data_IF_257492602611
#
_entry.id   IF_257492602611
#
_cell.length_a   1.000
_cell.length_b   1.000
_cell.length_c   1.000
_cell.angle_alpha   90.00
_cell.angle_beta   90.00
_cell.angle_gamma   90.00
#
_symmetry.space_group_name_H-M   'P 1'
#
loop_
_entity.id
_entity.type
_entity.pdbx_description
1 polymer ?
#
# COMPACT_ATOMS: atom_id res chain seq x y z
N UNK A 1 20.66 -40.02 -35.90
CA UNK A 1 22.24 -40.07 -34.90
C UNK A 1 22.66 -39.04 -34.92
N UNK A 2 22.60 -37.80 -33.56
CA UNK A 2 22.25 -36.34 -32.88
C UNK A 2 23.24 -36.10 -32.53
N UNK A 3 24.71 -36.94 -32.28
CA UNK A 3 26.12 -36.80 -31.49
C UNK A 3 26.98 -37.54 -32.03
N UNK A 4 28.30 -36.63 -31.98
CA UNK A 4 29.49 -37.23 -32.46
C UNK A 4 30.00 -38.20 -31.50
N UNK A 5 29.83 -39.47 -32.04
CA UNK A 5 30.01 -40.86 -31.29
C UNK A 5 31.42 -40.84 -30.95
N UNK A 6 32.33 -40.11 -31.54
CA UNK A 6 33.97 -40.30 -31.13
C UNK A 6 34.69 -38.88 -31.26
N UNK A 7 35.34 -38.79 -30.17
CA UNK A 7 36.32 -37.23 -29.87
C UNK A 7 37.32 -37.33 -30.71
N UNK A 8 37.79 -36.35 -30.82
CA UNK A 8 39.32 -35.84 -31.51
C UNK A 8 39.99 -37.00 -30.75
N UNK A 9 39.69 -36.57 -29.54
CA UNK A 9 40.77 -36.95 -28.27
C UNK A 9 41.17 -38.66 -27.87
N UNK A 10 39.75 -39.26 -28.48
CA UNK A 10 39.07 -40.46 -28.35
C UNK A 10 39.24 -41.63 -29.39
N UNK A 11 40.10 -40.58 -30.86
CA UNK A 11 40.15 -41.51 -32.12
C UNK A 11 42.11 -41.32 -31.95
N UNK A 12 42.82 -40.41 -31.13
CA UNK A 12 43.96 -40.53 -31.08
C UNK A 12 44.55 -41.38 -30.20
N UNK A 13 43.61 -41.83 -29.44
CA UNK A 13 44.41 -42.97 -28.27
C UNK A 13 44.26 -44.47 -29.19
N UNK A 14 43.32 -44.39 -30.29
CA UNK A 14 43.29 -45.90 -31.18
C UNK A 14 44.13 -46.24 -31.96
N UNK A 15 44.38 -47.53 -32.27
CA UNK A 15 45.50 -48.25 -33.51
C UNK A 15 44.68 -47.65 -34.73
N UNK A 16 45.74 -47.63 -36.07
CA UNK A 16 45.63 -47.45 -37.28
C UNK A 16 44.11 -48.08 -37.93
N UNK A 17 44.38 -49.65 -37.42
CA UNK A 17 43.58 -50.65 -38.05
C UNK A 17 42.07 -50.25 -37.18
N UNK A 18 41.88 -50.20 -36.03
CA UNK A 18 40.79 -49.68 -35.10
C UNK A 18 40.00 -48.35 -36.18
N UNK A 19 40.82 -47.64 -36.32
CA UNK A 19 40.49 -46.10 -37.01
C UNK A 19 40.23 -46.63 -38.41
N UNK A 20 40.26 -47.60 -39.40
CA UNK A 20 40.14 -48.07 -40.52
C UNK A 20 38.37 -48.18 -40.38
N UNK A 21 38.33 -49.79 -39.09
CA UNK A 21 37.09 -50.26 -39.02
C UNK A 21 36.44 -49.43 -38.61
N UNK A 22 36.67 -48.25 -37.83
CA UNK A 22 35.46 -46.92 -37.19
C UNK A 22 35.27 -46.10 -38.89
N UNK A 23 36.10 -46.16 -39.26
CA UNK A 23 35.71 -45.31 -40.91
C UNK A 23 34.79 -46.29 -42.03
N UNK A 24 34.72 -47.50 -41.64
CA UNK A 24 33.44 -48.26 -42.15
C UNK A 24 32.04 -48.57 -41.73
N UNK A 25 32.61 -48.87 -40.21
CA UNK A 25 31.70 -48.76 -39.58
C UNK A 25 30.44 -47.86 -39.70
N UNK A 26 31.02 -46.49 -39.81
CA UNK A 26 30.09 -44.86 -39.79
C UNK A 26 29.72 -45.13 -41.39
N UNK A 27 30.31 -45.82 -42.14
CA UNK A 27 30.15 -45.23 -43.97
C UNK A 27 30.75 -44.25 -44.13
N UNK A 28 31.71 -43.85 -43.64
CA UNK A 28 32.40 -42.73 -44.05
C UNK A 28 32.98 -42.51 -45.11
N UNK A 29 32.06 -41.57 -46.26
CA UNK A 29 32.30 -40.89 -47.78
C UNK A 29 33.50 -40.29 -47.97
N UNK A 30 34.40 -39.50 -47.04
CA UNK A 30 35.40 -38.56 -46.68
C UNK A 30 36.49 -39.65 -47.27
N UNK A 31 36.69 -39.07 -48.46
CA UNK A 31 38.37 -39.24 -48.87
C UNK A 31 39.44 -39.19 -48.45
N UNK A 32 40.15 -40.32 -48.33
CA UNK A 32 41.33 -40.10 -46.94
C UNK A 32 42.85 -39.91 -47.89
N UNK A 33 43.90 -38.98 -47.77
CA UNK A 33 44.75 -38.61 -48.65
C UNK A 33 46.04 -39.76 -48.69
N UNK A 34 46.02 -39.93 -47.12
CA UNK A 34 47.23 -40.94 -46.71
C UNK A 34 46.77 -41.76 -46.13
N UNK A 35 46.14 -43.36 -46.55
CA UNK A 35 46.17 -44.29 -45.81
C UNK A 35 47.44 -44.93 -44.80
N UNK A 36 48.32 -43.84 -45.10
CA UNK A 36 49.63 -44.62 -43.95
C UNK A 36 49.64 -44.20 -43.06
N UNK A 37 48.88 -42.89 -43.21
CA UNK A 37 49.16 -41.73 -41.82
C UNK A 37 47.32 -41.99 -40.67
N UNK A 38 48.19 -41.86 -39.51
CA UNK A 38 46.88 -41.97 -39.04
C UNK A 38 46.18 -41.35 -38.18
N UNK A 39 46.43 -39.67 -38.31
CA UNK A 39 45.98 -38.60 -38.09
C UNK A 39 45.23 -38.06 -39.46
N UNK A 40 45.29 -38.83 -40.58
CA UNK A 40 44.28 -38.81 -42.22
C UNK A 40 43.38 -39.25 -41.72
N UNK A 41 42.87 -40.34 -41.14
CA UNK A 41 41.36 -41.10 -40.55
C UNK A 41 41.44 -40.55 -39.17
N UNK A 42 41.82 -39.75 -38.76
CA UNK A 42 41.31 -39.16 -37.90
C UNK A 42 40.62 -37.87 -38.65
N UNK A 43 40.76 -37.12 -39.33
CA UNK A 43 40.79 -35.70 -39.90
C UNK A 43 39.23 -36.39 -40.46
N UNK A 44 39.50 -37.45 -41.58
CA UNK A 44 38.01 -37.88 -42.44
C UNK A 44 36.95 -38.29 -41.63
N UNK A 45 37.30 -38.93 -40.62
CA UNK A 45 36.10 -39.27 -39.39
C UNK A 45 35.54 -38.56 -38.77
N UNK A 46 35.94 -37.10 -37.87
CA UNK A 46 35.79 -36.23 -37.45
C UNK A 46 35.38 -35.17 -38.69
N UNK A 47 35.84 -34.63 -39.51
CA UNK A 47 34.87 -34.22 -40.57
C UNK A 47 33.81 -34.38 -41.12
N UNK A 48 33.38 -36.10 -41.06
CA UNK A 48 32.44 -36.36 -41.75
C UNK A 48 31.57 -36.54 -40.58
N UNK A 49 31.47 -36.67 -39.21
CA UNK A 49 30.97 -36.66 -38.16
C UNK A 49 30.49 -35.04 -38.15
N UNK A 50 31.45 -33.88 -37.78
CA UNK A 50 30.93 -32.31 -37.89
C UNK A 50 30.32 -31.72 -38.85
N UNK A 51 30.47 -32.59 -40.49
CA UNK A 51 29.46 -32.38 -41.66
C UNK A 51 27.97 -32.89 -41.43
N UNK A 52 27.99 -34.15 -41.06
CA UNK A 52 26.46 -34.76 -40.61
C UNK A 52 25.88 -34.13 -39.16
N UNK A 53 26.78 -33.44 -38.48
CA UNK A 53 25.64 -32.63 -37.75
C UNK A 53 25.24 -30.97 -38.15
N UNK A 54 26.10 -30.45 -39.29
CA UNK A 54 25.89 -29.17 -39.70
C UNK A 54 24.95 -29.26 -40.52
N UNK A 55 24.66 -30.52 -41.64
CA UNK A 55 23.77 -30.94 -42.22
C UNK A 55 22.57 -30.71 -41.55
N UNK A 56 22.46 -31.05 -40.03
CA UNK A 56 20.79 -31.46 -39.76
C UNK A 56 20.92 -30.18 -38.91
N UNK A 57 21.72 -29.32 -38.77
CA UNK A 57 21.23 -27.92 -37.73
C UNK A 57 20.77 -26.91 -39.15
N UNK A 58 21.06 -27.51 -40.12
CA UNK A 58 20.61 -26.12 -41.64
C UNK A 58 18.90 -26.84 -41.51
N UNK A 59 18.74 -28.18 -41.30
CA UNK A 59 17.44 -28.21 -41.87
C UNK A 59 16.32 -28.31 -40.90
N UNK A 60 16.53 -28.01 -39.60
CA UNK A 60 15.68 -28.16 -38.01
C UNK A 60 15.90 -26.04 -38.23
N UNK A 61 14.54 -25.41 -38.67
CA UNK A 61 14.38 -23.87 -38.43
C UNK A 61 14.40 -23.97 -37.06
N UNK A 62 15.09 -23.45 -35.85
CA UNK A 62 15.37 -22.55 -34.73
C UNK A 62 14.29 -22.84 -34.07
N UNK A 63 12.95 -23.89 -33.61
CA UNK A 63 12.54 -23.85 -32.06
C UNK A 63 13.18 -23.04 -31.09
N UNK A 64 14.41 -23.64 -31.15
CA UNK A 64 15.06 -22.96 -29.95
C UNK A 64 15.40 -21.81 -29.95
N UNK A 65 15.25 -20.96 -31.03
CA UNK A 65 16.01 -19.53 -30.91
C UNK A 65 14.44 -18.49 -30.98
N UNK A 66 13.62 -19.60 -31.49
CA UNK A 66 11.89 -18.82 -31.75
C UNK A 66 12.32 -18.81 -29.78
N UNK A 67 12.02 -20.24 -29.29
CA UNK A 67 11.99 -20.15 -27.74
C UNK A 67 13.33 -19.14 -27.12
N UNK A 68 14.02 -18.77 -27.14
CA UNK A 68 15.19 -18.23 -26.78
C UNK A 68 14.57 -16.54 -26.82
N UNK A 69 14.21 -16.23 -28.15
CA UNK A 69 13.77 -14.68 -28.68
C UNK A 69 11.96 -14.63 -27.64
N UNK A 70 11.14 -15.89 -27.60
CA UNK A 70 10.25 -15.73 -26.45
C UNK A 70 10.26 -15.31 -24.84
N UNK A 71 11.24 -15.94 -24.50
CA UNK A 71 12.19 -16.02 -23.59
C UNK A 71 12.41 -14.49 -22.89
N UNK A 72 13.58 -14.21 -23.91
CA UNK A 72 14.06 -13.02 -24.11
C UNK A 72 12.69 -11.31 -24.14
N UNK A 73 12.12 -12.10 -25.12
CA UNK A 73 10.71 -11.22 -24.94
C UNK A 73 9.80 -11.02 -23.50
N UNK A 74 9.47 -12.10 -23.04
CA UNK A 74 9.08 -12.49 -21.79
C UNK A 74 9.71 -11.89 -20.54
N UNK A 75 11.02 -12.13 -20.59
CA UNK A 75 12.34 -11.10 -19.35
C UNK A 75 12.32 -9.79 -19.85
N UNK A 76 12.18 -8.78 -21.13
CA UNK A 76 11.98 -8.05 -21.33
C UNK A 76 10.36 -6.96 -20.92
N UNK A 77 9.39 -7.53 -20.88
CA UNK A 77 8.19 -7.48 -21.03
C UNK A 77 8.21 -7.48 -19.14
N UNK A 78 8.11 -8.36 -18.84
CA UNK A 78 8.26 -8.08 -17.31
C UNK A 78 9.51 -7.17 -16.40
N UNK A 79 10.38 -6.93 -17.19
CA UNK A 79 11.80 -6.18 -17.09
C UNK A 79 10.97 -4.29 -16.91
N UNK A 80 10.49 -4.35 -18.14
CA UNK A 80 9.67 -3.23 -17.87
C UNK A 80 8.30 -2.90 -17.33
N UNK A 81 7.70 -3.90 -17.15
CA UNK A 81 6.61 -3.52 -16.32
C UNK A 81 6.56 -3.35 -14.68
N UNK A 82 7.95 -3.42 -14.21
CA UNK A 82 8.38 -2.84 -12.62
C UNK A 82 9.36 -1.67 -12.98
N UNK A 83 9.14 -0.13 -14.06
CA UNK A 83 9.11 0.57 -13.14
C UNK A 83 8.59 1.37 -11.79
N UNK A 84 9.37 1.67 -10.81
CA UNK A 84 8.84 1.96 -9.59
C UNK A 84 7.78 3.25 -9.82
N UNK A 85 6.71 3.59 -9.41
CA UNK A 85 5.98 4.42 -9.45
C UNK A 85 6.69 5.67 -8.58
N UNK A 86 6.90 7.08 -9.81
CA UNK A 86 7.68 8.55 -9.28
C UNK A 86 6.54 8.63 -8.27
N UNK A 87 8.46 8.88 -6.99
CA UNK A 87 7.73 9.14 -6.04
C UNK A 87 7.43 10.63 -5.99
N UNK A 88 6.80 11.30 -5.28
CA UNK A 88 6.33 12.49 -4.95
C UNK A 88 6.73 13.03 -3.12
N UNK A 89 7.50 13.76 -3.27
CA UNK A 89 7.89 14.42 -2.33
C UNK A 89 7.47 15.40 -1.66
N UNK A 90 6.14 15.56 -0.21
CA UNK A 90 5.80 16.38 0.10
C UNK A 90 6.90 16.96 1.10
N UNK A 91 7.04 18.44 1.30
CA UNK A 91 7.58 19.47 2.80
C UNK A 91 6.57 19.59 3.20
N UNK A 92 6.50 18.96 5.05
CA UNK A 92 5.68 19.35 5.48
C UNK A 92 6.05 20.51 6.58
N UNK A 93 7.64 20.35 6.82
CA UNK A 93 7.94 21.29 6.89
C UNK A 93 9.66 21.07 6.80
N UNK A 94 10.64 22.28 7.46
CA UNK A 94 12.37 22.08 6.91
C UNK A 94 13.09 20.84 8.00
N UNK A 95 11.93 20.20 8.85
CA UNK A 95 12.08 19.35 10.05
C UNK A 95 11.09 17.98 9.62
N UNK A 96 10.91 18.31 8.41
CA UNK A 96 9.78 16.60 8.28
C UNK A 96 9.39 16.81 7.15
N UNK A 97 10.20 15.51 6.24
CA UNK A 97 9.48 15.17 4.45
C UNK A 97 9.14 14.23 4.46
N UNK A 98 7.89 14.06 3.41
CA UNK A 98 7.08 12.56 3.39
C UNK A 98 6.88 12.07 1.79
N UNK A 99 7.43 11.09 1.83
CA UNK A 99 7.40 10.54 0.89
C UNK A 99 6.21 9.50 0.30
N UNK A 100 6.08 9.63 -0.57
CA UNK A 100 4.51 9.21 -1.71
C UNK A 100 5.11 8.30 -2.97
N UNK A 101 4.09 7.25 -3.08
CA UNK A 101 4.23 6.15 -4.43
C UNK A 101 2.78 6.42 -4.66
N UNK A 102 2.42 7.57 -5.61
CA UNK A 102 0.84 7.95 -5.82
C UNK A 102 0.44 8.39 -4.42
N UNK A 103 -0.68 8.38 -4.32
CA UNK A 103 -1.11 9.14 -2.57
C UNK A 103 -0.76 8.26 -1.46
N UNK A 104 -0.16 6.76 -1.67
CA UNK A 104 0.10 5.97 -0.77
C UNK A 104 1.68 6.59 -0.16
N UNK A 105 1.44 6.81 1.55
CA UNK A 105 3.00 7.34 2.32
C UNK A 105 3.81 6.16 2.07
N UNK A 106 5.45 5.98 1.65
CA UNK A 106 6.00 5.01 1.93
C UNK A 106 7.39 5.03 2.54
N UNK A 107 7.56 6.46 3.08
CA UNK A 107 8.51 6.92 4.15
C UNK A 107 8.37 8.55 4.13
N UNK A 108 8.92 8.71 5.96
CA UNK A 108 9.21 9.91 6.24
C UNK A 108 10.61 10.31 6.69
N UNK A 109 10.92 11.64 6.67
CA UNK A 109 12.20 12.31 6.97
C UNK A 109 11.98 12.99 8.25
N UNK A 110 12.70 12.87 9.60
CA UNK A 110 11.88 13.56 10.67
C UNK A 110 13.40 14.02 11.37
N UNK A 111 12.93 14.95 11.98
CA UNK A 111 14.52 15.64 12.45
C UNK A 111 14.71 15.04 14.48
N UNK A 112 15.45 14.20 14.40
CA UNK A 112 15.64 14.43 15.89
C UNK A 112 16.93 15.17 16.70
N UNK A 113 16.13 16.03 17.74
CA UNK A 113 17.12 16.86 18.42
C UNK A 113 18.03 16.48 19.36
N UNK A 114 17.71 14.77 20.02
CA UNK A 114 18.73 14.48 20.72
C UNK A 114 20.01 13.92 20.35
N UNK A 115 20.39 13.73 19.16
CA UNK A 115 21.43 12.89 18.63
C UNK A 115 21.82 14.18 17.68
N UNK A 116 22.91 14.50 18.42
CA UNK A 116 23.52 15.83 17.86
C UNK A 116 24.29 15.71 16.16
N UNK A 117 24.83 14.20 16.31
CA UNK A 117 25.77 13.95 14.89
C UNK A 117 25.26 13.59 13.91
N UNK A 118 23.75 13.01 14.41
CA UNK A 118 23.23 12.01 13.28
C UNK A 118 21.42 12.54 13.36
N UNK A 119 20.76 13.75 13.05
CA UNK A 119 19.78 14.07 13.43
C UNK A 119 18.49 13.85 12.44
N UNK A 120 19.32 13.33 11.23
CA UNK A 120 17.82 13.08 10.02
C UNK A 120 17.82 11.69 10.41
N UNK A 121 15.80 11.44 10.34
CA UNK A 121 15.99 10.20 10.88
C UNK A 121 14.88 9.31 9.55
N UNK A 122 15.41 8.24 9.44
CA UNK A 122 14.42 7.72 7.76
C UNK A 122 13.54 6.87 8.92
N UNK A 123 11.94 7.03 9.02
CA UNK A 123 10.73 6.53 9.44
C UNK A 123 9.87 5.62 8.46
N UNK A 124 9.38 4.81 8.59
CA UNK A 124 8.15 4.02 7.90
C UNK A 124 8.02 3.13 9.16
N UNK A 125 6.56 2.93 9.71
CA UNK A 125 5.36 2.26 10.15
C UNK A 125 5.95 3.16 11.89
N UNK A 126 6.19 4.11 11.78
CA UNK A 126 6.40 4.82 13.19
C UNK A 126 7.83 3.78 13.71
N UNK A 127 8.27 3.16 12.84
CA UNK A 127 9.76 2.14 13.28
C UNK A 127 11.12 3.33 12.17
N UNK A 128 11.99 3.35 12.70
CA UNK A 128 13.50 3.91 12.06
C UNK A 128 14.38 2.68 11.78
N UNK A 129 14.55 3.16 10.16
CA UNK A 129 15.25 2.25 9.54
C UNK A 129 16.42 2.85 9.32
N UNK A 130 16.61 4.21 9.31
CA UNK A 130 17.88 5.04 8.73
C UNK A 130 18.02 6.08 9.43
N UNK A 131 19.40 6.31 9.41
CA UNK A 131 19.71 7.56 10.39
C UNK A 131 20.88 8.56 9.37
N UNK A 132 21.00 9.59 9.27
CA UNK A 132 21.89 10.40 9.05
C UNK A 132 22.20 11.56 9.40
N UNK A 133 23.41 12.36 9.13
CA UNK A 133 23.66 13.75 9.72
C UNK A 133 22.80 14.93 8.57
N UNK A 134 22.67 14.65 7.60
CA UNK A 134 22.11 15.53 6.52
C UNK A 134 20.44 14.73 5.65
N UNK A 135 19.68 15.78 5.54
CA UNK A 135 18.27 14.80 4.96
C UNK A 135 18.57 14.40 3.71
N UNK A 136 19.79 15.22 2.64
CA UNK A 136 19.98 14.44 1.78
C UNK A 136 20.30 12.72 1.41
N UNK A 137 20.74 12.71 2.62
CA UNK A 137 21.54 11.19 2.77
C UNK A 137 20.25 10.15 3.24
N UNK A 138 19.19 10.70 3.85
CA UNK A 138 18.31 10.18 4.08
C UNK A 138 17.32 10.09 2.71
N UNK A 139 17.08 10.90 2.15
CA UNK A 139 16.18 11.10 0.50
C UNK A 139 17.38 10.10 -0.05
N UNK A 140 18.74 10.09 -0.15
CA UNK A 140 19.21 9.11 -1.06
C UNK A 140 18.81 7.75 -0.94
N UNK A 141 19.07 7.51 0.61
CA UNK A 141 18.27 5.86 1.33
C UNK A 141 17.01 5.77 0.84
N UNK A 142 15.94 6.45 0.88
CA UNK A 142 14.72 6.11 0.42
C UNK A 142 14.41 5.76 -0.98
N UNK A 143 15.17 6.61 -2.10
CA UNK A 143 15.39 6.24 -3.54
C UNK A 143 15.79 5.30 -3.79
N UNK A 144 16.87 5.34 -3.51
CA UNK A 144 17.69 3.61 -3.51
C UNK A 144 16.82 2.32 -2.98
N UNK A 145 16.35 2.29 -1.73
CA UNK A 145 15.75 1.57 -1.10
C UNK A 145 14.22 1.36 -1.84
N UNK A 146 13.55 2.62 -2.44
CA UNK A 146 12.30 2.20 -3.25
C UNK A 146 12.51 1.58 -4.41
N UNK A 147 13.19 2.46 -4.86
CA UNK A 147 14.13 1.31 -6.33
C UNK A 147 14.31 -0.17 -6.67
N UNK A 148 14.64 -0.45 -5.40
CA UNK A 148 15.26 -1.90 -5.45
C UNK A 148 13.83 -2.64 -4.67
N UNK A 149 13.30 -2.29 -4.28
CA UNK A 149 11.86 -2.67 -3.67
C UNK A 149 12.38 -2.97 -1.92
N UNK A 150 13.63 -2.66 -1.66
CA UNK A 150 13.50 -2.85 -0.31
C UNK A 150 13.18 -2.36 1.02
N UNK A 151 12.33 -1.36 0.92
CA UNK A 151 11.76 -0.20 1.63
C UNK A 151 10.62 -1.48 2.30
N UNK A 152 10.44 -1.55 3.49
CA UNK A 152 9.28 -2.13 4.48
C UNK A 152 8.01 -1.47 3.85
N UNK A 153 6.91 -2.73 3.12
CA UNK A 153 5.29 -2.60 3.30
C UNK A 153 4.66 -1.20 4.03
N UNK A 154 4.40 -0.48 3.82
CA UNK A 154 3.54 0.51 4.80
C UNK A 154 2.59 -0.03 5.32
N UNK A 155 2.62 -0.79 6.88
CA UNK A 155 1.53 -0.77 7.66
C UNK A 155 0.15 -0.11 7.33
N UNK A 156 -0.77 -0.67 6.64
CA UNK A 156 -1.98 0.33 6.18
C UNK A 156 -2.62 0.74 8.05
N UNK A 157 -2.38 2.26 7.91
CA UNK A 157 -3.25 2.50 8.90
C UNK A 157 -3.98 2.28 9.22
N UNK A 158 -4.99 2.03 10.40
CA UNK A 158 -6.30 1.38 10.42
C UNK A 158 -7.41 1.99 9.55
N UNK A 159 -7.72 1.54 9.05
CA UNK A 159 -9.13 1.92 8.21
C UNK A 159 -9.40 3.22 8.13
N UNK A 160 -10.09 3.40 6.71
CA UNK A 160 -10.17 4.91 6.43
C UNK A 160 -11.57 5.29 7.59
N UNK A 161 -11.55 6.15 8.31
CA UNK A 161 -12.74 6.04 9.69
C UNK A 161 -14.21 6.15 8.71
N UNK A 162 -14.34 5.28 8.77
CA UNK A 162 -16.06 4.84 9.09
C UNK A 162 -16.95 6.27 9.59
N UNK A 163 -17.79 6.65 8.71
CA UNK A 163 -18.83 7.44 8.95
C UNK A 163 -18.51 7.43 10.45
N UNK A 164 -19.16 6.71 11.70
CA UNK A 164 -19.02 6.37 12.83
C UNK A 164 -17.95 7.17 13.50
N UNK A 165 -16.59 6.95 13.39
CA UNK A 165 -15.58 7.51 13.64
C UNK A 165 -15.18 8.95 12.93
N UNK A 166 -15.84 9.48 12.17
CA UNK A 166 -15.62 11.11 11.96
C UNK A 166 -16.69 11.45 13.32
N UNK A 167 -17.81 10.35 13.31
CA UNK A 167 -18.86 11.34 14.14
C UNK A 167 -18.24 11.39 15.67
N UNK A 168 -17.55 10.06 16.08
CA UNK A 168 -16.90 10.14 17.26
C UNK A 168 -15.90 10.73 17.22
N UNK A 169 -15.49 11.65 16.09
CA UNK A 169 -13.71 12.86 16.34
C UNK A 169 -14.72 13.53 16.83
N UNK A 170 -16.03 13.95 15.83
CA UNK A 170 -16.34 15.32 16.25
C UNK A 170 -16.89 15.68 17.14
N UNK A 171 -17.77 14.72 17.91
CA UNK A 171 -18.07 14.58 19.64
C UNK A 171 -17.28 14.45 20.61
N UNK A 172 -15.84 14.45 20.21
CA UNK A 172 -14.78 14.06 21.27
C UNK A 172 -14.15 15.55 21.04
N UNK A 173 -13.97 16.07 20.33
CA UNK A 173 -13.77 17.39 20.01
C UNK A 173 -14.03 18.42 20.59
N UNK A 174 -15.91 18.24 20.74
CA UNK A 174 -16.75 19.21 21.53
C UNK A 174 -16.77 19.32 22.68
N UNK A 175 -16.81 17.74 23.51
CA UNK A 175 -16.31 17.29 24.90
C UNK A 175 -14.85 17.75 25.10
N UNK A 176 -14.30 17.90 24.32
CA UNK A 176 -12.49 18.77 25.34
C UNK A 176 -13.07 19.72 25.42
N UNK A 177 -13.77 20.98 24.97
CA UNK A 177 -14.35 22.12 25.07
C UNK A 177 -14.83 22.15 26.69
N UNK A 178 -15.97 21.57 26.79
CA UNK A 178 -16.43 21.28 28.60
C UNK A 178 -15.90 20.36 29.56
N UNK A 179 -14.34 19.87 29.47
CA UNK A 179 -13.75 19.11 30.17
C UNK A 179 -14.70 17.64 30.23
N UNK A 180 -15.50 17.14 29.35
CA UNK A 180 -15.70 16.13 29.51
C UNK A 180 -15.51 15.10 28.73
N UNK A 181 -15.20 13.75 29.88
CA UNK A 181 -14.84 12.73 29.51
C UNK A 181 -15.66 11.63 28.91
N UNK A 182 -14.97 10.91 27.23
CA UNK A 182 -16.28 9.80 27.05
C UNK A 182 -15.73 8.18 27.02
N UNK A 183 -16.64 8.05 27.68
CA UNK A 183 -16.05 6.39 27.69
C UNK A 183 -17.48 5.31 26.83
N UNK A 184 -16.87 3.99 27.14
CA UNK A 184 -17.80 3.07 26.08
C UNK A 184 -19.27 3.14 26.55
N UNK A 185 -19.86 3.51 27.88
CA UNK A 185 -21.51 3.70 28.04
C UNK A 185 -21.55 5.32 28.30
N UNK A 186 -21.25 6.28 27.85
CA UNK A 186 -21.66 7.70 27.32
C UNK A 186 -20.55 8.74 28.05
N UNK A 187 -20.84 9.89 28.30
CA UNK A 187 -20.30 10.83 28.41
C UNK A 187 -20.29 11.35 29.93
N UNK A 188 -19.33 11.76 30.02
CA UNK A 188 -19.23 12.10 32.12
C UNK A 188 -18.61 13.33 32.36
N UNK A 189 -18.67 14.19 33.37
CA UNK A 189 -18.08 15.32 33.34
C UNK A 189 -16.79 15.22 34.15
N UNK A 190 -16.16 16.16 34.36
CA UNK A 190 -14.60 15.86 35.06
C UNK A 190 -14.65 15.64 36.86
N UNK A 191 -16.11 15.70 37.36
CA UNK A 191 -16.21 14.44 38.51
C UNK A 191 -16.29 13.54 38.11
N UNK A 192 -16.60 13.09 37.26
CA UNK A 192 -16.73 10.81 36.75
C UNK A 192 -18.13 11.43 37.03
N UNK A 193 -19.23 12.29 37.07
CA UNK A 193 -20.67 11.89 36.87
C UNK A 193 -21.08 11.75 35.33
N UNK A 194 -21.98 10.81 34.94
CA UNK A 194 -22.30 10.44 33.43
C UNK A 194 -23.38 11.58 33.47
N UNK A 195 -23.17 12.09 32.32
CA UNK A 195 -24.54 13.53 31.78
C UNK A 195 -24.96 12.43 30.57
N UNK A 196 -24.53 11.69 30.02
CA UNK A 196 -25.86 10.84 29.12
C UNK A 196 -24.68 10.30 27.70
N UNK A 197 -25.36 10.27 26.97
CA UNK A 197 -24.94 10.04 25.62
C UNK A 197 -25.30 10.78 24.43
N UNK A 198 -24.91 11.51 23.57
CA UNK A 198 -24.46 12.09 22.23
C UNK A 198 -24.05 11.02 20.79
N UNK A 199 -24.85 11.16 19.55
CA UNK A 199 -24.93 10.86 18.74
C UNK A 199 -25.46 11.36 17.55
N UNK A 200 -25.00 10.20 16.31
CA UNK A 200 -25.84 10.54 14.74
C UNK A 200 -26.36 9.96 14.51
N UNK A 201 -28.08 10.11 13.87
CA UNK A 201 -27.94 9.03 13.28
C UNK A 201 -29.04 9.07 11.91
N UNK A 202 -28.70 8.50 10.29
CA UNK A 202 -29.09 9.54 9.63
C UNK A 202 -28.92 11.18 9.24
N UNK A 203 -27.58 11.23 9.68
CA UNK A 203 -27.58 12.57 9.67
C UNK A 203 -27.70 13.76 10.99
N UNK A 204 -29.12 13.10 12.16
CA UNK A 204 -29.59 13.41 12.66
C UNK A 204 -28.94 13.53 14.45
N UNK A 205 -28.13 14.57 14.77
CA UNK A 205 -27.68 14.61 15.95
C UNK A 205 -28.83 14.71 17.00
N UNK A 206 -29.06 13.72 18.34
CA UNK A 206 -28.93 12.89 19.55
C UNK A 206 -28.59 13.15 20.83
N UNK A 207 -28.91 13.41 21.59
CA UNK A 207 -28.64 13.60 23.33
C UNK A 207 -29.67 12.79 23.79
N UNK A 208 -29.16 11.54 24.43
CA UNK A 208 -29.68 10.99 25.67
C UNK A 208 -29.30 11.48 27.06
N UNK A 209 -29.66 12.34 27.89
CA UNK A 209 -29.33 12.59 28.80
C UNK A 209 -29.35 11.40 30.07
N UNK A 210 -28.41 11.31 31.44
CA UNK A 210 -28.97 10.45 32.23
C UNK A 210 -30.15 9.81 32.98
N UNK A 211 -31.08 10.65 33.07
CA UNK A 211 -32.43 10.28 33.89
C UNK A 211 -33.37 10.70 32.46
N UNK A 212 -33.11 10.74 30.88
CA UNK A 212 -34.06 10.30 30.05
C UNK A 212 -33.81 9.03 29.35
N UNK A 213 -35.03 8.67 29.48
CA UNK A 213 -35.35 7.14 28.72
C UNK A 213 -35.61 7.16 27.12
N UNK A 214 -35.53 8.41 26.89
CA UNK A 214 -36.08 9.17 25.05
C UNK A 214 -34.94 10.20 24.89
N UNK A 215 -34.39 9.89 23.19
CA UNK A 215 -33.47 10.60 22.60
C UNK A 215 -34.23 11.85 22.61
N UNK A 216 -33.68 12.78 22.47
CA UNK A 216 -33.81 14.40 21.95
C UNK A 216 -32.97 14.66 21.09
N UNK A 217 -33.56 15.30 19.53
CA UNK A 217 -32.87 15.49 18.92
C UNK A 217 -31.92 16.85 18.77
N UNK A 218 -31.55 17.08 18.07
CA UNK A 218 -30.54 18.59 18.19
C UNK A 218 -29.86 18.71 16.58
N UNK A 219 -29.84 20.00 16.34
CA UNK A 219 -29.43 20.71 14.95
C UNK A 219 -28.25 20.43 15.09
N UNK A 220 -27.11 20.31 15.95
CA UNK A 220 -25.67 20.28 15.85
C UNK A 220 -25.08 19.18 17.04
N UNK A 221 -24.24 19.15 17.06
CA UNK A 221 -23.07 18.18 17.51
C UNK A 221 -22.57 19.39 18.82
N UNK A 222 -22.66 20.58 18.91
CA UNK A 222 -22.75 21.39 19.49
C UNK A 222 -23.66 21.90 20.79
N UNK A 223 -24.85 21.82 19.97
CA UNK A 223 -25.88 22.04 21.03
C UNK A 223 -26.22 20.94 21.58
N UNK A 224 -25.85 19.55 20.96
CA UNK A 224 -26.11 17.87 21.55
C UNK A 224 -25.28 17.85 22.80
N UNK A 225 -23.93 18.30 22.50
CA UNK A 225 -22.86 18.24 23.57
C UNK A 225 -23.01 19.32 25.00
N UNK A 226 -23.25 20.50 24.32
CA UNK A 226 -23.78 21.56 25.17
C UNK A 226 -25.08 21.42 26.43
N UNK A 227 -25.84 20.71 25.67
CA UNK A 227 -27.27 20.14 26.29
C UNK A 227 -26.90 19.43 27.48
N UNK A 228 -25.91 19.14 27.74
CA UNK A 228 -24.99 17.62 28.74
C UNK A 228 -24.78 18.84 30.03
N UNK A 229 -24.35 19.40 29.98
CA UNK A 229 -23.99 20.50 30.65
C UNK A 229 -24.77 21.47 31.56
N UNK A 230 -26.19 21.16 31.12
CA UNK A 230 -27.05 22.13 31.78
C UNK A 230 -27.42 21.04 32.61
N UNK A 231 -26.76 21.12 34.12
CA UNK A 231 -27.77 20.51 34.84
C UNK A 231 -28.74 21.01 35.90
N UNK A 232 -30.02 20.41 35.88
CA UNK A 232 -30.55 20.42 36.50
C UNK A 232 -31.50 21.88 36.80
N UNK A 233 -32.58 22.69 36.03
CA UNK A 233 -33.57 23.03 36.18
C UNK A 233 -34.90 22.76 35.95
N UNK A 234 -35.42 22.25 36.75
CA UNK A 234 -37.06 22.02 36.70
C UNK A 234 -38.14 20.80 36.11
N UNK A 235 -38.36 19.41 37.07
CA UNK A 235 -39.17 18.06 36.93
C UNK A 235 -40.67 19.12 37.09
N UNK A 236 -40.86 19.98 36.54
CA UNK A 236 -41.92 20.49 36.18
C UNK A 236 -42.11 20.51 34.32
N UNK A 237 -43.27 19.64 33.84
CA UNK A 237 -43.86 19.42 32.42
C UNK A 237 -43.50 20.53 31.81
N UNK A 238 -42.51 21.35 31.95
CA UNK A 238 -42.31 22.06 31.11
C UNK A 238 -41.29 21.93 30.42
N UNK A 239 -41.13 21.35 29.09
CA UNK A 239 -39.82 21.32 28.11
C UNK A 239 -38.72 22.59 28.03
N UNK A 240 -37.56 22.48 28.83
CA UNK A 240 -36.35 23.76 28.65
C UNK A 240 -36.52 24.21 27.07
N UNK A 241 -36.73 23.72 25.77
CA UNK A 241 -36.86 24.12 24.46
C UNK A 241 -37.75 25.18 24.47
N UNK A 242 -39.21 25.25 25.64
CA UNK A 242 -40.16 25.85 25.53
C UNK A 242 -39.71 27.36 25.70
N UNK A 243 -38.94 27.87 26.72
CA UNK A 243 -38.20 28.89 27.25
C UNK A 243 -36.99 29.70 26.31
N UNK A 244 -36.59 29.17 25.44
CA UNK A 244 -35.92 29.65 24.61
C UNK A 244 -36.13 29.73 23.30
N UNK A 245 -37.20 29.31 23.14
CA UNK A 245 -38.20 29.44 21.83
C UNK A 245 -38.44 31.04 21.71
N UNK A 246 -38.85 31.66 22.79
CA UNK A 246 -38.83 33.02 22.72
C UNK A 246 -38.01 34.28 23.06
N UNK A 247 -37.16 33.76 23.09
CA UNK A 247 -36.00 34.60 23.22
C UNK A 247 -35.49 34.73 21.56
N UNK A 248 -35.50 33.96 20.32
CA UNK A 248 -34.86 34.34 19.46
C UNK A 248 -35.70 35.25 18.01
N UNK A 249 -35.11 35.84 17.40
CA UNK A 249 -35.70 37.00 16.60
C UNK A 249 -36.50 36.12 15.70
N UNK A 250 -37.82 36.20 15.22
CA UNK A 250 -38.49 35.17 14.10
C UNK A 250 -38.10 34.97 13.31
N UNK A 251 -37.14 36.13 12.53
CA UNK A 251 -36.01 36.29 11.27
C UNK A 251 -35.47 34.91 11.15
N UNK A 252 -34.89 34.38 12.42
CA UNK A 252 -34.03 33.07 12.39
C UNK A 252 -34.31 31.78 13.00
N UNK A 253 -35.65 31.73 12.53
CA UNK A 253 -36.41 30.27 13.28
C UNK A 253 -36.83 30.03 11.96
N UNK A 254 -36.25 28.53 11.25
CA UNK A 254 -36.83 27.64 10.56
C UNK A 254 -38.09 26.99 10.54
N UNK A 255 -38.74 26.93 9.40
CA UNK A 255 -40.24 26.63 8.87
C UNK A 255 -40.94 25.38 9.69
N UNK A 256 -40.38 25.00 10.15
CA UNK A 256 -40.54 22.94 11.22
C UNK A 256 -40.77 23.85 12.44
N UNK A 257 -40.13 25.21 12.73
CA UNK A 257 -39.99 25.69 14.56
C UNK A 257 -41.20 26.91 14.16
N UNK A 258 -41.45 28.01 13.21
CA UNK A 258 -42.68 28.43 13.20
C UNK A 258 -43.77 27.25 13.56
N UNK A 259 -44.35 26.46 12.45
CA UNK A 259 -45.17 25.63 12.40
C UNK A 259 -45.52 25.32 13.93
N UNK A 260 -44.39 24.73 14.78
CA UNK A 260 -44.56 24.25 15.78
C UNK A 260 -45.15 25.66 17.14
N UNK A 261 -44.92 26.93 16.35
CA UNK A 261 -45.35 27.66 17.29
C UNK A 261 -47.03 28.27 17.16
N UNK A 262 -47.05 28.46 15.84
CA UNK A 262 -48.29 28.19 15.25
C UNK A 262 -49.21 27.35 16.23
N UNK A 263 -49.06 26.05 15.79
CA UNK A 263 -50.17 24.85 16.45
C UNK A 263 -49.91 25.35 18.10
N UNK A 264 -49.27 26.03 18.95
CA UNK A 264 -49.55 26.12 20.20
C UNK A 264 -50.14 27.38 20.29
N UNK A 265 -50.50 28.37 19.91
CA UNK A 265 -51.05 29.64 19.78
C UNK A 265 -52.51 29.37 19.54
N UNK A 266 -52.79 28.50 18.38
CA UNK A 266 -54.19 27.57 18.41
C UNK A 266 -54.73 26.79 19.94
N UNK A 267 -53.61 26.26 20.28
CA UNK A 267 -53.79 25.76 21.65
C UNK A 267 -53.94 27.01 22.83
N UNK A 268 -53.51 28.09 22.92
CA UNK A 268 -53.74 28.75 23.97
C UNK A 268 -55.36 29.55 24.00
N UNK A 269 -55.76 29.41 22.39
CA UNK A 269 -57.31 30.54 22.38
C UNK A 269 -58.15 29.86 22.37
N UNK A 270 -58.10 28.27 22.40
CA UNK A 270 -59.36 27.78 22.61
C UNK A 270 -60.02 27.20 24.23
#
# INVERSE_FOLDING_TARGET
>A
MTHTIYSHQQLQLKSIARLKQIYSEIACTVEVTDKRCKDAWISAIVNYQSSKVQKLTTAAPDNQATAQAELDSYIADQAQAVAPEPLRIVEISFNHHEYYADDKLIASITHDDDHLTQRWVVMVNDKELFRANTPMRCDRFICTHYKDGSLPVQEQEATPPTTENQIMAHIFNKCQNYGFEILDDGIYNNKGVKLGQVGCTDGNWWVKRRYSVQQQYSNSVLDAVRSLSMVDMSTDGKSIFDEYFLDQPLEQLTGDKLQRLLERAELVTA
#
